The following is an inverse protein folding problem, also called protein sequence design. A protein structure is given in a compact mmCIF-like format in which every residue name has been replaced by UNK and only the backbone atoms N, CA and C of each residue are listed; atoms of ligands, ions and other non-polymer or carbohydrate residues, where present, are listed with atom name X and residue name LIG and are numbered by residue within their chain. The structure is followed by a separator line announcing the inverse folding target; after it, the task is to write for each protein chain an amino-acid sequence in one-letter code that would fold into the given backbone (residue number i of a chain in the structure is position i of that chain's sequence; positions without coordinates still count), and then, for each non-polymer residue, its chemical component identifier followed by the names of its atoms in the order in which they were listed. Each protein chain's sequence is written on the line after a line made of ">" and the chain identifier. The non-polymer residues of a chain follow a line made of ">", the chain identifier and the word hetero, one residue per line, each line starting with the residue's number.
data_IF_679824603112
#
_entry.id   IF_679824603112
#
_cell.length_a   1.000
_cell.length_b   1.000
_cell.length_c   1.000
_cell.angle_alpha   90.00
_cell.angle_beta   90.00
_cell.angle_gamma   90.00
#
_symmetry.space_group_name_H-M   'P 1'
#
loop_
_entity.id
_entity.type
_entity.pdbx_description
1 polymer ?
#
# COMPACT_ATOMS: atom_id res chain seq x y z
N UNK A 1 31.33 69.04 49.87
CA UNK A 1 31.74 69.05 48.31
C UNK A 1 30.95 68.06 47.91
N UNK A 2 30.54 68.67 46.36
CA UNK A 2 30.03 68.00 45.25
C UNK A 2 31.35 66.94 44.86
N UNK A 3 29.86 65.50 45.01
CA UNK A 3 30.43 64.49 43.62
C UNK A 3 29.15 64.12 43.04
N UNK A 4 29.50 64.94 41.71
CA UNK A 4 28.29 64.54 40.39
C UNK A 4 29.71 63.29 40.13
N UNK A 5 28.83 61.84 39.59
CA UNK A 5 29.23 61.21 37.92
C UNK A 5 27.87 60.71 37.72
N UNK A 6 27.18 61.21 36.67
CA UNK A 6 26.42 60.08 35.42
C UNK A 6 26.96 59.54 35.56
N UNK A 7 26.19 57.93 35.47
CA UNK A 7 27.08 56.90 34.35
C UNK A 7 25.40 56.14 34.00
N UNK A 8 25.28 56.19 32.43
CA UNK A 8 24.46 55.94 31.57
C UNK A 8 23.58 54.90 32.04
N UNK A 9 22.50 54.68 31.96
CA UNK A 9 21.50 53.00 31.86
C UNK A 9 21.86 52.59 30.59
N UNK A 10 22.85 51.45 30.24
CA UNK A 10 22.47 50.56 28.78
C UNK A 10 21.43 49.68 28.96
N UNK A 11 20.73 50.27 28.20
CA UNK A 11 19.48 49.36 27.79
C UNK A 11 19.81 48.33 27.75
N UNK A 12 19.76 46.77 27.88
CA UNK A 12 19.81 46.01 27.32
C UNK A 12 18.36 45.00 26.59
N UNK A 13 18.84 45.39 25.25
CA UNK A 13 17.95 44.16 23.99
C UNK A 13 17.78 43.12 24.49
N UNK A 14 16.38 42.67 25.27
CA UNK A 14 16.45 41.08 25.09
C UNK A 14 15.73 40.96 23.86
N UNK A 15 16.73 39.89 23.08
CA UNK A 15 16.00 39.51 22.11
C UNK A 15 15.35 38.00 22.52
N UNK A 16 13.91 38.36 22.36
CA UNK A 16 13.07 37.31 22.42
C UNK A 16 13.02 35.69 21.32
N UNK A 17 14.18 35.16 21.51
CA UNK A 17 14.21 33.79 20.53
C UNK A 17 12.88 33.12 20.81
N UNK A 18 11.73 33.52 19.43
CA UNK A 18 10.59 32.46 19.28
C UNK A 18 11.62 31.30 18.80
N UNK A 19 11.20 30.44 19.78
CA UNK A 19 11.43 28.96 19.79
C UNK A 19 10.18 28.94 18.36
N UNK A 20 10.26 28.41 17.67
CA UNK A 20 9.37 28.06 16.41
C UNK A 20 9.61 26.05 17.16
N UNK A 21 8.44 26.18 17.75
CA UNK A 21 7.68 24.39 17.29
C UNK A 21 8.22 24.10 16.36
N UNK A 22 8.50 22.86 16.14
CA UNK A 22 8.45 22.18 15.30
C UNK A 22 7.23 21.47 14.80
N UNK A 23 6.61 21.83 13.77
CA UNK A 23 5.48 21.53 13.07
C UNK A 23 5.53 19.66 13.44
N UNK A 24 4.41 19.07 13.43
CA UNK A 24 4.48 17.38 13.82
C UNK A 24 4.88 17.33 12.45
N UNK A 25 5.78 16.14 12.18
CA UNK A 25 6.33 15.56 10.78
C UNK A 25 4.99 15.22 10.00
N UNK A 26 4.81 16.15 8.77
CA UNK A 26 3.73 15.50 7.75
C UNK A 26 3.78 13.65 7.61
N UNK A 27 3.32 13.30 7.05
CA UNK A 27 2.72 12.02 6.90
C UNK A 27 3.37 11.33 5.57
N UNK A 28 4.83 11.94 5.44
CA UNK A 28 5.97 12.02 4.53
C UNK A 28 6.87 11.53 5.15
N UNK A 29 7.10 11.07 5.70
CA UNK A 29 8.13 10.29 6.87
C UNK A 29 8.06 8.61 6.67
N UNK A 30 7.45 7.90 6.30
CA UNK A 30 7.40 6.76 6.38
C UNK A 30 7.74 6.12 5.07
N UNK A 31 8.71 4.90 5.35
CA UNK A 31 9.06 4.48 4.20
C UNK A 31 8.08 3.76 3.41
N UNK A 32 8.30 3.85 1.65
CA UNK A 32 7.08 3.50 0.93
C UNK A 32 7.28 1.81 1.08
N UNK A 33 6.05 1.43 0.75
CA UNK A 33 6.04 0.17 0.90
C UNK A 33 6.36 -0.87 -0.30
N UNK A 34 7.47 -1.71 -0.56
CA UNK A 34 8.08 -2.12 -1.70
C UNK A 34 7.36 -3.46 -1.52
N UNK A 35 6.02 -4.24 -1.75
CA UNK A 35 6.01 -5.65 -1.75
C UNK A 35 5.07 -5.96 -2.43
N UNK A 36 4.89 -6.66 -3.14
CA UNK A 36 3.95 -6.92 -4.42
C UNK A 36 3.20 -7.99 -4.64
N UNK A 37 2.02 -8.07 -5.01
CA UNK A 37 0.96 -9.29 -4.69
C UNK A 37 0.92 -9.80 -6.37
N UNK A 38 1.06 -11.63 -6.36
CA UNK A 38 1.31 -11.91 -7.44
C UNK A 38 -0.25 -12.17 -7.96
N UNK A 39 -0.18 -11.92 -9.47
CA UNK A 39 -1.78 -12.20 -9.82
C UNK A 39 -1.44 -13.62 -9.99
N UNK A 40 -2.80 -14.00 -10.18
CA UNK A 40 -3.37 -16.22 -10.23
C UNK A 40 -2.61 -16.06 -12.19
N UNK A 41 -2.75 -17.44 -11.45
CA UNK A 41 -2.13 -18.24 -13.24
C UNK A 41 -2.92 -17.66 -14.54
N UNK A 42 -4.29 -17.38 -13.79
CA UNK A 42 -5.66 -17.63 -14.87
C UNK A 42 -6.09 -15.91 -15.08
N UNK A 43 -5.79 -15.46 -14.54
CA UNK A 43 -5.22 -13.80 -14.53
C UNK A 43 -4.04 -13.14 -15.36
N UNK A 44 -3.17 -14.17 -15.65
CA UNK A 44 -2.14 -14.05 -16.56
C UNK A 44 -2.25 -14.64 -17.36
N UNK A 45 -2.81 -15.64 -17.49
CA UNK A 45 -3.24 -16.43 -19.04
C UNK A 45 -4.18 -15.84 -19.59
N UNK A 46 -5.49 -15.09 -19.25
CA UNK A 46 -6.23 -14.27 -19.91
C UNK A 46 -5.52 -13.42 -20.18
N UNK A 47 -4.80 -12.57 -19.63
CA UNK A 47 -4.26 -11.06 -20.29
C UNK A 47 -3.42 -10.89 -21.31
N UNK A 48 -2.33 -12.09 -21.11
CA UNK A 48 -1.08 -12.49 -21.63
C UNK A 48 -1.53 -13.42 -23.33
N UNK A 49 -2.83 -13.84 -23.38
CA UNK A 49 -3.04 -14.56 -24.22
C UNK A 49 -2.02 -16.13 -23.99
N UNK A 50 -1.04 -16.68 -22.92
CA UNK A 50 -0.33 -17.71 -23.11
C UNK A 50 -1.25 -18.78 -22.05
N UNK A 51 -1.04 -19.81 -22.52
CA UNK A 51 -1.30 -21.18 -21.83
C UNK A 51 -0.72 -21.37 -20.31
N UNK A 52 -0.83 -21.33 -18.88
CA UNK A 52 0.24 -20.94 -18.08
C UNK A 52 -0.72 -22.10 -17.06
N UNK A 53 0.26 -22.68 -16.11
CA UNK A 53 -0.51 -24.00 -15.29
C UNK A 53 0.41 -23.82 -14.30
N UNK A 54 1.58 -21.99 -14.02
CA UNK A 54 2.67 -22.42 -12.47
C UNK A 54 2.55 -21.54 -12.40
N UNK A 55 3.00 -21.18 -10.93
CA UNK A 55 3.56 -19.97 -10.09
C UNK A 55 4.17 -20.31 -9.34
N UNK A 56 5.50 -19.39 -9.39
CA UNK A 56 6.51 -19.81 -8.39
C UNK A 56 6.66 -18.52 -8.21
N UNK A 57 6.45 -17.92 -6.85
CA UNK A 57 6.59 -16.66 -5.99
C UNK A 57 7.48 -16.66 -4.86
N UNK A 58 8.48 -15.44 -4.59
CA UNK A 58 8.76 -15.14 -3.67
C UNK A 58 8.77 -13.66 -2.85
N UNK A 59 8.64 -13.37 -1.93
CA UNK A 59 8.72 -11.63 -1.72
C UNK A 59 8.86 -11.02 -2.69
N UNK A 60 10.03 -11.15 -3.77
CA UNK A 60 10.26 -9.74 -5.09
C UNK A 60 10.26 -10.07 -6.15
N UNK A 61 9.14 -11.44 -6.35
CA UNK A 61 9.34 -11.72 -7.69
C UNK A 61 8.39 -12.77 -7.41
N UNK A 62 7.36 -12.83 -9.24
CA UNK A 62 6.48 -14.09 -9.35
C UNK A 62 6.80 -14.49 -10.79
N UNK A 63 6.73 -15.98 -10.90
CA UNK A 63 7.28 -16.56 -11.89
C UNK A 63 6.13 -17.66 -12.36
N UNK A 64 6.07 -17.18 -13.93
CA UNK A 64 4.39 -18.15 -14.57
C UNK A 64 5.35 -18.80 -15.52
N UNK A 65 4.99 -20.40 -15.52
CA UNK A 65 5.43 -21.14 -16.25
C UNK A 65 3.91 -21.93 -17.15
N UNK A 66 4.38 -22.34 -18.94
CA UNK A 66 3.80 -23.01 -19.51
C UNK A 66 3.61 -24.83 -19.17
N UNK A 67 2.61 -25.58 -19.46
CA UNK A 67 2.90 -26.88 -19.47
C UNK A 67 4.45 -27.32 -19.98
N UNK A 68 4.52 -28.62 -19.60
CA UNK A 68 5.92 -29.52 -20.14
C UNK A 68 5.33 -29.78 -21.77
N UNK A 69 4.38 -29.95 -22.16
CA UNK A 69 4.13 -30.22 -23.16
C UNK A 69 3.19 -28.67 -23.75
N UNK A 70 3.40 -28.50 -25.23
CA UNK A 70 3.26 -27.67 -25.95
C UNK A 70 4.17 -26.48 -26.31
N UNK A 71 4.05 -25.19 -26.67
CA UNK A 71 4.33 -23.97 -26.67
C UNK A 71 5.17 -23.29 -25.39
N UNK A 72 6.25 -22.96 -25.16
CA UNK A 72 6.99 -23.08 -23.43
C UNK A 72 6.88 -21.40 -23.69
N UNK A 73 6.42 -20.87 -22.97
CA UNK A 73 6.01 -19.39 -22.46
C UNK A 73 6.56 -19.51 -20.94
N UNK A 74 7.27 -18.51 -20.39
CA UNK A 74 7.67 -17.90 -19.59
C UNK A 74 8.03 -16.30 -19.03
N UNK A 75 6.70 -15.75 -18.21
CA UNK A 75 6.43 -14.45 -17.71
C UNK A 75 7.18 -14.40 -16.31
N UNK A 76 8.16 -13.67 -16.66
CA UNK A 76 8.53 -13.34 -15.09
C UNK A 76 8.56 -11.60 -14.39
N UNK A 77 8.24 -11.53 -13.41
CA UNK A 77 8.02 -10.72 -12.64
C UNK A 77 9.31 -10.01 -11.20
N UNK A 78 9.82 -9.41 -11.35
CA UNK A 78 10.59 -9.20 -10.88
C UNK A 78 10.75 -7.30 -9.83
N UNK A 79 11.07 -6.97 -8.43
CA UNK A 79 11.43 -5.60 -8.42
C UNK A 79 12.78 -5.55 -7.84
N UNK A 80 13.17 -4.38 -7.98
CA UNK A 80 14.42 -3.69 -7.15
C UNK A 80 13.86 -2.56 -6.19
N UNK A 81 14.06 -2.96 -5.61
CA UNK A 81 13.72 -1.51 -4.20
C UNK A 81 15.03 -0.47 -3.98
N UNK A 82 14.64 0.23 -3.86
CA UNK A 82 15.72 1.74 -3.41
C UNK A 82 16.38 2.27 -4.67
N UNK A 83 15.16 1.54 -6.16
CA UNK A 83 15.85 1.88 -7.48
C UNK A 83 15.11 3.09 -8.20
N UNK A 84 15.71 3.94 -8.83
CA UNK A 84 15.30 5.17 -9.51
C UNK A 84 14.86 4.48 -10.92
N UNK A 85 13.81 4.85 -11.95
CA UNK A 85 13.10 4.19 -13.26
C UNK A 85 14.31 5.46 -14.13
N UNK A 86 15.14 6.20 -13.37
CA UNK A 86 16.09 6.81 -14.56
C UNK A 86 17.42 5.62 -14.59
N UNK A 87 17.34 4.94 -13.72
CA UNK A 87 18.58 4.30 -13.46
C UNK A 87 18.70 3.07 -14.22
N UNK A 88 17.62 2.33 -14.19
CA UNK A 88 17.14 1.93 -15.19
C UNK A 88 17.27 2.36 -16.81
N UNK A 89 17.07 2.97 -16.83
CA UNK A 89 16.72 3.61 -18.07
C UNK A 89 17.80 4.12 -18.71
N UNK A 90 19.05 4.70 -17.58
CA UNK A 90 20.60 4.21 -18.36
C UNK A 90 21.32 3.53 -18.36
N UNK A 91 21.03 2.12 -17.89
CA UNK A 91 21.57 1.17 -17.89
C UNK A 91 21.29 0.29 -18.96
N UNK A 92 19.92 0.74 -19.61
CA UNK A 92 19.93 0.00 -20.67
C UNK A 92 20.16 0.86 -22.10
N UNK A 93 19.90 2.36 -21.59
CA UNK A 93 20.89 2.80 -22.74
C UNK A 93 22.38 3.00 -22.90
N UNK A 94 23.16 2.51 -21.83
CA UNK A 94 24.42 2.14 -22.22
C UNK A 94 24.64 0.79 -22.56
N UNK A 95 23.74 -0.04 -23.12
CA UNK A 95 24.14 -1.47 -24.11
C UNK A 95 24.32 -1.46 -25.45
N UNK A 96 25.47 -1.49 -25.53
CA UNK A 96 25.86 -1.37 -27.24
C UNK A 96 25.07 -2.83 -28.04
N UNK A 97 23.71 -2.26 -28.61
CA UNK A 97 23.31 -3.50 -29.86
C UNK A 97 22.16 -2.60 -30.48
N UNK A 98 23.10 -2.79 -31.57
CA UNK A 98 22.02 -2.58 -33.01
C UNK A 98 20.75 -2.78 -33.41
N UNK A 99 19.95 -4.01 -32.33
CA UNK A 99 18.72 -4.16 -32.67
C UNK A 99 18.11 -3.55 -31.04
N UNK A 100 18.61 -2.97 -30.48
CA UNK A 100 17.45 -2.00 -29.18
C UNK A 100 16.53 -1.09 -29.65
N UNK A 101 15.41 -1.34 -29.12
CA UNK A 101 14.26 -0.87 -29.22
C UNK A 101 13.96 -0.24 -27.91
N UNK A 102 13.67 0.81 -27.65
CA UNK A 102 13.05 1.71 -26.29
C UNK A 102 11.91 2.32 -26.92
N UNK A 103 11.03 1.94 -26.26
CA UNK A 103 9.70 2.82 -26.15
C UNK A 103 8.92 3.31 -24.94
N UNK A 104 8.19 4.22 -24.95
CA UNK A 104 7.37 4.73 -23.71
C UNK A 104 6.34 3.69 -23.30
N UNK A 105 6.33 3.75 -22.26
CA UNK A 105 4.87 3.02 -21.73
C UNK A 105 4.28 3.49 -20.77
N UNK A 106 3.76 4.87 -21.16
CA UNK A 106 2.68 5.50 -20.38
C UNK A 106 1.34 5.24 -19.87
N UNK A 107 0.97 4.04 -19.78
CA UNK A 107 0.05 2.95 -19.32
C UNK A 107 0.22 3.03 -18.25
N UNK A 108 1.68 2.99 -17.55
CA UNK A 108 2.13 2.26 -16.41
C UNK A 108 2.88 3.49 -15.22
N UNK A 109 2.56 4.90 -16.21
CA UNK A 109 2.87 6.16 -15.35
C UNK A 109 4.04 6.69 -15.58
N UNK A 110 4.70 7.93 -15.63
CA UNK A 110 5.65 8.98 -15.91
C UNK A 110 6.56 7.68 -16.02
N UNK A 111 7.51 8.22 -17.23
CA UNK A 111 8.49 7.38 -17.45
C UNK A 111 9.09 5.94 -17.50
N UNK A 112 8.12 5.26 -17.31
CA UNK A 112 7.90 3.90 -17.53
C UNK A 112 8.42 3.67 -18.95
N UNK A 113 9.31 2.51 -19.39
CA UNK A 113 9.60 1.96 -20.86
C UNK A 113 9.73 1.07 -20.96
N UNK A 114 9.39 -0.08 -22.28
CA UNK A 114 9.84 -0.88 -22.76
C UNK A 114 11.05 -0.65 -23.74
N UNK A 115 12.04 -1.98 -23.15
CA UNK A 115 12.90 -2.32 -24.05
C UNK A 115 13.19 -3.89 -24.67
N UNK A 116 12.99 -3.63 -25.89
CA UNK A 116 13.32 -5.39 -27.05
C UNK A 116 14.70 -4.98 -27.36
N UNK A 117 15.59 -5.86 -27.91
CA UNK A 117 16.55 -6.48 -28.97
C UNK A 117 16.09 -7.92 -29.91
N UNK A 118 14.51 -7.96 -29.86
CA UNK A 118 14.39 -9.53 -31.08
C UNK A 118 14.19 -10.77 -30.22
N UNK A 119 14.36 -10.37 -29.02
CA UNK A 119 14.41 -11.78 -28.09
C UNK A 119 13.13 -11.43 -26.99
N UNK A 120 12.64 -10.66 -27.01
CA UNK A 120 11.33 -10.12 -26.78
C UNK A 120 11.29 -9.05 -25.94
N UNK A 121 10.32 -8.61 -25.31
CA UNK A 121 9.83 -7.06 -24.56
C UNK A 121 10.33 -7.27 -23.37
N UNK A 122 10.44 -6.38 -22.53
CA UNK A 122 11.07 -6.29 -21.16
C UNK A 122 11.03 -5.08 -20.93
N UNK A 123 9.91 -4.66 -19.84
CA UNK A 123 9.24 -3.34 -19.56
C UNK A 123 9.37 -2.83 -17.77
N UNK A 124 9.71 -1.70 -17.61
CA UNK A 124 9.88 -1.35 -16.37
C UNK A 124 9.17 -0.25 -15.96
N UNK A 125 8.78 -0.31 -14.95
CA UNK A 125 7.68 1.33 -14.42
C UNK A 125 8.35 1.12 -13.27
N UNK A 126 7.46 1.86 -12.49
CA UNK A 126 7.62 1.78 -10.74
C UNK A 126 6.26 1.32 -10.55
N UNK A 127 6.38 0.54 -9.45
CA UNK A 127 5.49 -0.59 -9.51
C UNK A 127 4.54 0.36 -7.58
N UNK A 128 5.55 0.71 -7.04
CA UNK A 128 5.45 1.49 -5.57
C UNK A 128 6.85 2.45 -5.43
N UNK A 129 6.29 3.94 -4.83
CA UNK A 129 7.81 4.61 -4.75
C UNK A 129 9.06 4.28 -4.30
N UNK A 130 9.38 4.56 -4.92
CA UNK A 130 11.48 3.79 -5.13
C UNK A 130 11.42 2.08 -5.07
N UNK A 131 10.69 1.88 -6.00
CA UNK A 131 10.65 0.02 -6.26
C UNK A 131 10.18 0.18 -8.05
N UNK A 132 11.21 -0.58 -8.50
CA UNK A 132 10.87 -0.20 -9.92
C UNK A 132 11.13 -1.61 -10.45
N UNK A 133 9.64 -2.22 -10.84
CA UNK A 133 9.54 -3.76 -11.02
C UNK A 133 9.94 -4.13 -12.98
N UNK A 134 9.97 -4.73 -12.87
CA UNK A 134 10.91 -5.52 -14.79
C UNK A 134 9.57 -6.22 -14.96
N UNK A 135 8.59 -6.12 -15.60
CA UNK A 135 8.15 -7.77 -16.31
C UNK A 135 8.74 -8.11 -17.82
N UNK A 136 9.10 -9.55 -18.04
CA UNK A 136 9.88 -9.94 -19.56
C UNK A 136 9.29 -11.20 -19.87
N UNK A 137 9.46 -11.99 -20.79
CA UNK A 137 8.71 -13.16 -21.84
C UNK A 137 7.07 -12.53 -22.32
N UNK A 138 6.78 -11.40 -22.47
CA UNK A 138 5.76 -11.32 -23.06
C UNK A 138 6.15 -10.64 -24.20
N UNK A 139 5.74 -11.38 -25.22
CA UNK A 139 5.54 -11.19 -26.65
C UNK A 139 6.10 -10.01 -27.69
N UNK A 140 4.92 -9.24 -26.82
CA UNK A 140 4.77 -7.85 -27.81
C UNK A 140 4.57 -6.80 -26.82
N UNK A 141 5.09 -5.64 -26.80
CA UNK A 141 4.66 -4.27 -25.65
C UNK A 141 3.52 -4.02 -25.43
N UNK A 142 2.32 -4.56 -25.83
CA UNK A 142 1.05 -3.45 -25.91
C UNK A 142 0.69 -4.81 -24.56
N UNK A 143 0.85 -6.12 -24.87
CA UNK A 143 0.46 -6.99 -24.31
C UNK A 143 1.13 -7.23 -23.13
N UNK A 144 2.55 -6.70 -22.70
CA UNK A 144 3.47 -6.62 -21.70
C UNK A 144 2.40 -5.71 -20.95
N UNK A 145 2.30 -4.79 -21.73
CA UNK A 145 2.18 -3.63 -20.67
C UNK A 145 1.01 -4.03 -19.87
N UNK A 146 -0.17 -4.39 -20.96
CA UNK A 146 -1.33 -5.08 -20.18
C UNK A 146 -1.53 -5.80 -18.46
N UNK A 147 -0.49 -6.90 -19.07
CA UNK A 147 -0.35 -7.67 -18.27
C UNK A 147 0.64 -7.13 -16.89
N UNK A 148 1.44 -5.78 -16.91
CA UNK A 148 2.12 -5.71 -15.92
C UNK A 148 1.31 -4.65 -15.12
N UNK A 149 0.09 -4.34 -15.48
CA UNK A 149 -1.24 -3.58 -14.71
C UNK A 149 -1.96 -4.30 -13.77
N UNK A 150 -1.80 -6.35 -14.00
CA UNK A 150 -1.99 -6.63 -12.77
C UNK A 150 -1.14 -6.78 -11.44
N UNK A 151 0.11 -6.42 -11.62
CA UNK A 151 0.94 -6.40 -10.32
C UNK A 151 0.74 -5.37 -9.65
N UNK A 152 -0.13 -5.38 -8.55
CA UNK A 152 -0.09 -4.08 -7.87
C UNK A 152 0.13 -4.28 -6.21
N UNK A 153 1.20 -3.33 -5.39
CA UNK A 153 1.58 -3.57 -4.46
C UNK A 153 0.51 -3.98 -3.73
N UNK A 154 1.15 -4.85 -2.57
CA UNK A 154 0.60 -5.93 -1.89
C UNK A 154 -0.30 -4.80 -0.68
N UNK A 155 -1.43 -4.80 -0.59
CA UNK A 155 -2.60 -4.53 0.68
C UNK A 155 -2.33 -2.91 -0.39
N UNK A 156 -2.16 -2.27 -1.67
CA UNK A 156 -2.20 -1.04 -1.32
C UNK A 156 -2.99 -0.08 -1.32
N UNK A 157 -4.43 -0.13 -1.20
CA UNK A 157 -5.36 0.92 0.08
C UNK A 157 -4.84 0.66 1.18
N UNK A 158 -4.61 0.07 1.89
CA UNK A 158 -3.73 -0.08 3.39
C UNK A 158 -2.92 0.55 3.58
N UNK A 159 -1.64 0.49 2.86
CA UNK A 159 -0.41 0.33 3.59
C UNK A 159 0.38 1.74 2.52
N UNK A 160 0.00 2.65 1.46
CA UNK A 160 0.75 3.31 0.77
C UNK A 160 0.10 4.87 0.74
N UNK A 161 0.14 5.93 1.26
CA UNK A 161 -0.36 6.89 1.62
C UNK A 161 -0.65 7.32 0.33
N UNK A 162 -1.74 8.35 0.39
CA UNK A 162 -1.93 8.94 -1.57
C UNK A 162 -3.70 8.48 -1.35
N UNK A 163 -4.18 8.79 -2.78
CA UNK A 163 -5.63 8.68 -3.26
C UNK A 163 -5.67 7.21 -4.02
N UNK A 164 -6.61 6.43 -4.15
CA UNK A 164 -6.58 5.41 -4.86
C UNK A 164 -7.89 4.83 -5.46
N UNK A 165 -7.89 4.48 -6.77
CA UNK A 165 -9.16 4.17 -7.20
C UNK A 165 -8.82 2.56 -7.56
N UNK A 166 -9.38 1.71 -6.55
CA UNK A 166 -9.03 0.10 -6.76
C UNK A 166 -10.49 -0.14 -7.09
N UNK A 167 -11.17 -1.27 -7.49
CA UNK A 167 -12.23 -2.16 -7.69
C UNK A 167 -13.24 -1.16 -8.03
N UNK A 168 -13.11 -0.33 -8.62
CA UNK A 168 -14.38 0.62 -8.88
C UNK A 168 -15.04 1.76 -7.45
N UNK A 169 -13.95 1.62 -6.53
CA UNK A 169 -14.12 2.46 -5.58
C UNK A 169 -12.66 3.73 -5.34
N UNK A 170 -13.48 4.60 -4.56
CA UNK A 170 -11.88 5.79 -4.22
C UNK A 170 -11.47 5.53 -2.87
N UNK A 171 -10.48 5.62 -2.45
CA UNK A 171 -9.47 5.11 -1.37
C UNK A 171 -8.60 6.20 -1.12
N UNK A 172 -8.45 6.13 0.19
CA UNK A 172 -7.32 7.64 0.38
C UNK A 172 -6.44 7.40 1.90
N UNK A 173 -5.47 6.90 1.81
CA UNK A 173 -4.51 6.62 3.16
C UNK A 173 -3.48 7.26 3.52
N UNK A 174 -3.60 7.23 4.98
CA UNK A 174 -2.17 8.49 5.54
C UNK A 174 -1.31 7.45 6.48
N UNK A 175 -0.29 7.81 6.32
CA UNK A 175 0.53 6.51 7.04
C UNK A 175 1.20 7.33 8.17
N UNK A 176 1.63 7.33 9.67
CA UNK A 176 2.11 7.84 10.78
C UNK A 176 3.28 6.95 11.14
N UNK A 177 4.81 7.57 11.60
CA UNK A 177 5.57 6.58 12.51
C UNK A 177 4.61 6.06 13.40
N UNK A 178 4.39 4.42 14.29
CA UNK A 178 3.80 4.34 15.26
C UNK A 178 5.11 3.10 16.20
N UNK A 179 5.41 3.41 16.69
CA UNK A 179 6.73 2.58 17.80
C UNK A 179 7.45 2.49 16.84
N UNK A 180 7.99 0.71 16.74
CA UNK A 180 8.66 0.06 16.03
C UNK A 180 8.27 0.06 14.58
N UNK A 181 6.80 0.39 14.33
CA UNK A 181 6.11 0.19 12.90
C UNK A 181 5.67 1.16 12.38
N UNK A 182 4.77 1.66 11.18
CA UNK A 182 4.26 2.59 11.02
C UNK A 182 2.59 2.01 10.37
N UNK A 183 1.53 3.01 11.05
CA UNK A 183 0.19 3.16 11.23
C UNK A 183 -0.17 3.71 10.24
N UNK A 184 -1.51 3.14 9.24
CA UNK A 184 -1.76 3.94 8.05
C UNK A 184 -3.51 3.24 8.34
N UNK A 185 -3.82 4.99 8.53
CA UNK A 185 -5.50 4.74 7.95
C UNK A 185 -6.17 4.99 6.79
N UNK A 186 -6.91 4.60 6.83
CA UNK A 186 -7.93 3.67 5.42
C UNK A 186 -9.21 4.51 5.62
N UNK A 187 -9.28 5.26 4.49
CA UNK A 187 -10.69 5.73 4.25
C UNK A 187 -11.32 5.44 3.03
N UNK A 188 -12.59 5.29 2.86
CA UNK A 188 -13.17 5.14 1.58
C UNK A 188 -14.06 5.95 1.48
N UNK A 189 -14.42 6.27 0.34
CA UNK A 189 -15.63 7.16 -0.28
C UNK A 189 -16.73 6.43 -0.44
N UNK A 190 -17.85 6.36 0.70
CA UNK A 190 -18.71 5.74 0.46
C UNK A 190 -20.25 7.14 1.13
N UNK A 191 -21.55 6.42 0.32
CA UNK A 191 -22.66 6.87 1.36
C UNK A 191 -22.84 5.63 2.88
N UNK A 192 -22.96 6.47 3.66
CA UNK A 192 -23.23 5.83 4.97
C UNK A 192 -24.84 6.22 5.40
N UNK A 193 -25.56 5.80 6.30
CA UNK A 193 -26.82 5.79 6.75
C UNK A 193 -26.40 6.45 8.23
N UNK A 194 -26.87 7.85 8.91
CA UNK A 194 -26.84 8.24 10.38
C UNK A 194 -27.94 8.44 10.99
N UNK A 195 -28.25 7.89 12.08
CA UNK A 195 -29.33 8.12 12.69
C UNK A 195 -29.30 9.91 13.34
N UNK A 196 -30.38 10.55 12.76
CA UNK A 196 -30.61 11.93 12.97
C UNK A 196 -32.30 12.15 13.63
N UNK A 197 -32.16 11.56 15.04
CA UNK A 197 -33.17 12.14 15.77
C UNK A 197 -34.82 11.25 15.70
N UNK A 198 -34.94 11.50 14.60
CA UNK A 198 -36.51 11.27 14.04
C UNK A 198 -36.37 10.11 13.22
N UNK A 199 -35.06 10.00 12.41
CA UNK A 199 -34.54 9.03 11.52
C UNK A 199 -33.79 8.57 11.16
N UNK A 200 -33.04 8.40 9.60
CA UNK A 200 -31.66 8.13 8.95
C UNK A 200 -31.40 9.00 7.81
N UNK A 201 -30.43 9.75 7.75
CA UNK A 201 -29.62 10.66 6.73
C UNK A 201 -29.12 9.77 5.86
N UNK A 202 -28.28 10.19 4.92
CA UNK A 202 -27.25 9.67 4.27
C UNK A 202 -26.47 10.74 3.86
N UNK A 203 -25.43 10.42 4.17
CA UNK A 203 -24.44 11.17 3.97
C UNK A 203 -23.16 10.43 3.61
N UNK A 204 -22.59 11.17 2.30
CA UNK A 204 -21.66 11.16 1.41
C UNK A 204 -20.10 11.24 1.93
N UNK A 205 -19.54 11.08 1.78
CA UNK A 205 -17.47 11.24 1.78
C UNK A 205 -16.89 10.35 2.35
N UNK A 206 -15.80 11.08 2.91
CA UNK A 206 -14.50 10.25 3.37
C UNK A 206 -15.03 9.53 4.55
N UNK A 207 -15.27 8.34 4.79
CA UNK A 207 -15.49 6.93 5.86
C UNK A 207 -14.44 6.50 6.40
N UNK A 208 -13.76 6.61 7.13
CA UNK A 208 -13.04 5.49 8.02
C UNK A 208 -13.18 3.78 7.85
N UNK A 209 -12.32 3.49 6.85
CA UNK A 209 -12.34 1.62 6.73
C UNK A 209 -11.61 1.35 7.93
N UNK A 210 -10.67 1.38 8.27
CA UNK A 210 -10.15 0.33 9.36
C UNK A 210 -8.77 1.06 9.56
N UNK A 211 -7.79 1.18 10.31
CA UNK A 211 -5.61 1.48 10.37
C UNK A 211 -5.93 -0.46 10.22
N UNK A 212 -4.18 -0.05 9.66
CA UNK A 212 -3.26 -0.79 9.14
C UNK A 212 -2.19 -0.81 10.08
N UNK A 213 -1.35 -1.85 10.68
CA UNK A 213 -0.36 -1.69 11.33
C UNK A 213 0.64 -2.89 10.21
N UNK A 214 1.49 -1.87 9.49
CA UNK A 214 2.59 -2.50 9.00
C UNK A 214 3.16 -3.50 9.14
N UNK A 215 4.19 -3.70 7.77
CA UNK A 215 4.74 -4.59 7.49
C UNK A 215 5.87 -5.17 9.21
N UNK A 216 5.98 -5.31 10.22
CA UNK A 216 6.69 -5.79 11.11
C UNK A 216 7.11 -7.25 12.04
N UNK A 217 8.11 -7.14 12.61
CA UNK A 217 8.59 -8.61 13.35
C UNK A 217 8.08 -9.20 14.12
N UNK A 218 6.85 -10.28 13.70
CA UNK A 218 5.69 -10.99 14.86
C UNK A 218 6.11 -11.07 16.19
N UNK A 219 7.16 -11.10 16.55
CA UNK A 219 8.04 -11.32 17.76
C UNK A 219 7.76 -9.77 18.96
N UNK A 220 7.66 -8.98 18.02
CA UNK A 220 7.55 -7.07 18.76
C UNK A 220 5.70 -7.07 19.01
N UNK A 221 4.78 -8.14 18.65
CA UNK A 221 3.93 -7.92 18.96
C UNK A 221 3.89 -8.72 20.42
N UNK A 222 4.61 -9.72 21.07
CA UNK A 222 4.46 -10.89 21.77
C UNK A 222 3.06 -11.01 22.40
N UNK A 223 2.25 -10.70 23.16
CA UNK A 223 1.09 -11.27 23.79
C UNK A 223 -0.17 -10.46 23.12
N UNK A 224 0.32 -9.71 22.37
CA UNK A 224 -0.84 -8.63 21.96
C UNK A 224 -1.73 -9.41 20.98
N UNK A 225 -3.13 -9.12 21.65
CA UNK A 225 -4.34 -9.38 20.55
C UNK A 225 -4.22 -9.47 19.60
N UNK A 226 -4.27 -7.81 19.08
CA UNK A 226 -4.17 -7.73 17.99
C UNK A 226 -3.63 -8.56 16.71
N UNK A 227 -2.32 -9.32 17.01
CA UNK A 227 -1.62 -9.66 16.57
C UNK A 227 -1.34 -11.41 16.76
N UNK A 228 -2.34 -11.87 17.41
CA UNK A 228 -2.25 -13.31 17.84
C UNK A 228 -3.87 -13.60 17.43
N UNK A 229 -4.21 -15.14 17.01
CA UNK A 229 -5.56 -15.62 17.00
C UNK A 229 -6.30 -15.68 18.22
N UNK A 230 -7.20 -15.36 18.72
CA UNK A 230 -8.45 -15.50 19.54
C UNK A 230 -9.08 -14.65 19.80
N UNK A 231 -9.59 -14.48 21.02
CA UNK A 231 -10.79 -13.63 21.51
C UNK A 231 -10.62 -13.40 22.64
N UNK A 232 -11.23 -11.98 23.11
CA UNK A 232 -10.71 -11.35 24.70
C UNK A 232 -11.75 -9.93 24.68
N UNK A 233 -11.47 -9.56 25.78
CA UNK A 233 -12.12 -8.61 26.11
C UNK A 233 -11.41 -7.49 26.66
N UNK A 234 -11.53 -5.95 26.14
CA UNK A 234 -11.07 -5.02 26.43
C UNK A 234 -11.14 -4.49 27.53
N UNK A 235 -10.11 -3.51 27.73
CA UNK A 235 -10.50 -2.76 29.52
C UNK A 235 -11.85 -2.30 29.87
N UNK A 236 -12.33 -1.97 28.16
CA UNK A 236 -13.86 -0.85 28.68
C UNK A 236 -15.11 -2.21 28.26
N UNK A 237 -15.15 -3.39 28.42
CA UNK A 237 -15.92 -4.25 28.14
C UNK A 237 -16.54 -5.06 26.57
N UNK A 238 -15.96 -4.66 25.72
CA UNK A 238 -15.69 -4.72 24.32
C UNK A 238 -15.60 -6.11 24.04
N UNK A 239 -16.35 -6.45 23.34
CA UNK A 239 -15.13 -8.18 23.21
C UNK A 239 -14.67 -7.97 21.68
N UNK A 240 -13.79 -8.68 21.47
CA UNK A 240 -12.92 -8.67 20.31
C UNK A 240 -12.57 -10.48 19.99
N UNK A 241 -12.32 -10.31 18.45
CA UNK A 241 -12.04 -11.74 18.02
C UNK A 241 -10.75 -11.11 16.84
N UNK A 242 -9.18 -12.23 16.77
CA UNK A 242 -8.49 -11.87 16.01
C UNK A 242 -8.45 -12.84 15.30
N UNK A 243 -8.10 -12.91 13.57
CA UNK A 243 -8.02 -13.90 12.95
C UNK A 243 -6.26 -13.90 12.27
N UNK A 244 -5.44 -14.86 12.15
CA UNK A 244 -4.04 -14.70 11.70
C UNK A 244 -3.79 -16.15 10.70
N UNK A 245 -3.09 -15.31 9.67
CA UNK A 245 -2.57 -16.75 8.96
C UNK A 245 -3.71 -17.33 8.12
N UNK A 246 -4.88 -17.19 8.20
CA UNK A 246 -6.19 -18.08 7.59
C UNK A 246 -5.98 -17.48 6.18
N UNK A 247 -6.80 -18.70 5.30
CA UNK A 247 -7.45 -17.98 4.19
C UNK A 247 -7.94 -16.72 3.69
N UNK A 248 -8.88 -16.18 4.85
CA UNK A 248 -9.69 -15.01 4.91
C UNK A 248 -8.40 -13.52 5.24
N UNK A 249 -7.55 -13.78 5.70
CA UNK A 249 -6.39 -12.72 6.15
C UNK A 249 -5.49 -12.95 5.07
N UNK A 250 -4.91 -13.84 4.98
CA UNK A 250 -3.85 -14.20 4.32
C UNK A 250 -2.56 -14.68 5.29
N UNK A 251 -1.40 -15.12 4.72
CA UNK A 251 -0.31 -15.65 5.29
C UNK A 251 0.42 -14.25 5.65
N UNK A 252 0.90 -14.27 7.16
CA UNK A 252 1.75 -12.91 7.56
C UNK A 252 0.94 -11.73 7.54
N UNK A 253 -0.59 -12.31 8.30
CA UNK A 253 -1.58 -11.06 8.13
C UNK A 253 -2.02 -11.35 9.48
N UNK A 254 -3.11 -10.65 10.09
CA UNK A 254 -3.92 -10.72 11.07
C UNK A 254 -5.29 -9.60 11.08
N UNK A 255 -6.70 -9.97 11.26
CA UNK A 255 -7.27 -8.88 11.11
C UNK A 255 -7.70 -9.21 12.51
N UNK A 256 -8.80 -8.20 12.99
CA UNK A 256 -9.48 -7.92 14.32
C UNK A 256 -10.37 -6.95 13.69
N UNK A 257 -11.50 -7.80 14.90
CA UNK A 257 -13.06 -7.47 14.55
C UNK A 257 -13.41 -7.30 16.15
N UNK A 258 -14.58 -5.88 16.30
CA UNK A 258 -14.95 -6.42 17.28
C UNK A 258 -16.52 -6.62 17.40
N UNK A 259 -17.06 -7.14 18.55
CA UNK A 259 -18.36 -7.05 18.26
C UNK A 259 -19.45 -6.19 18.97
N UNK A 260 -19.96 -5.40 18.49
CA UNK A 260 -21.03 -4.51 18.51
C UNK A 260 -22.28 -4.32 17.45
N UNK A 261 -23.33 -2.99 17.57
CA UNK A 261 -23.92 -2.69 16.79
C UNK A 261 -23.61 -2.66 15.40
N UNK A 262 -24.04 -2.62 14.78
CA UNK A 262 -24.10 -2.15 13.09
C UNK A 262 -25.57 -2.00 13.02
N UNK A 263 -25.54 -1.08 11.49
CA UNK A 263 -26.80 -0.74 10.28
C UNK A 263 -26.92 -1.64 9.78
N UNK A 264 -27.91 -2.70 9.47
CA UNK A 264 -28.58 -3.32 8.32
C UNK A 264 -29.35 -2.61 7.27
N UNK A 265 -28.70 -2.35 6.12
CA UNK A 265 -29.29 -1.25 4.79
C UNK A 265 -29.93 -2.21 4.20
N UNK A 266 -30.18 -2.90 4.34
CA UNK A 266 -31.06 -4.39 2.99
C UNK A 266 -32.11 -4.36 3.39
N UNK A 267 -32.99 -3.98 4.08
CA UNK A 267 -34.12 -3.33 4.26
C UNK A 267 -34.89 -1.82 4.04
N UNK A 268 -35.75 -1.64 3.54
CA UNK A 268 -36.04 -0.42 3.43
C UNK A 268 -36.45 0.68 4.27
N UNK A 269 -36.02 0.31 5.50
CA UNK A 269 -36.23 0.46 6.95
C UNK A 269 -34.53 -0.29 7.82
N UNK A 270 -33.52 0.88 7.59
CA UNK A 270 -32.68 0.09 8.52
C UNK A 270 -32.37 -0.03 9.97
N UNK A 271 -31.97 -1.51 10.17
CA UNK A 271 -32.30 -2.07 11.15
C UNK A 271 -30.75 -1.59 12.20
N UNK A 272 -30.60 -2.23 13.17
CA UNK A 272 -29.55 -1.92 14.04
C UNK A 272 -29.86 -3.15 14.33
N UNK A 273 -27.83 -4.50 14.45
CA UNK A 273 -28.12 -5.53 14.63
C UNK A 273 -26.57 -6.04 15.14
N UNK A 274 -26.80 -6.81 16.02
CA UNK A 274 -25.28 -7.32 16.76
C UNK A 274 -24.48 -8.01 15.90
N UNK A 275 -23.31 -7.28 15.55
CA UNK A 275 -22.31 -8.43 14.68
C UNK A 275 -21.00 -8.26 15.02
N UNK A 276 -19.97 -9.02 14.06
CA UNK A 276 -18.87 -8.36 14.57
C UNK A 276 -18.03 -7.34 13.18
N UNK A 277 -17.66 -6.57 13.82
CA UNK A 277 -17.80 -5.69 13.09
C UNK A 277 -15.80 -5.60 12.18
N UNK A 278 -15.08 -5.45 11.19
CA UNK A 278 -13.83 -5.31 11.22
C UNK A 278 -13.34 -4.06 11.99
N UNK A 279 -12.32 -4.06 12.06
CA UNK A 279 -11.68 -2.55 13.01
C UNK A 279 -10.24 -2.38 12.37
N UNK A 280 -9.20 -3.09 12.43
CA UNK A 280 -7.71 -3.40 12.09
C UNK A 280 -7.57 -4.39 11.47
N UNK A 281 -5.93 -4.13 10.74
CA UNK A 281 -5.38 -4.88 10.50
C UNK A 281 -3.74 -5.17 10.80
N UNK A 282 -2.85 -6.10 11.28
CA UNK A 282 -1.66 -6.41 11.63
C UNK A 282 -0.99 -7.04 10.31
N UNK A 283 0.29 -6.48 9.59
CA UNK A 283 1.05 -6.98 8.77
C UNK A 283 2.23 -7.96 9.23
N UNK A 284 3.32 -8.61 8.77
CA UNK A 284 4.48 -9.56 9.69
C UNK A 284 5.29 -9.80 8.60
N UNK A 285 6.49 -9.43 9.10
CA UNK A 285 7.85 -9.41 7.74
C UNK A 285 7.77 -10.57 7.15
#
# INVERSE_FOLDING_TARGET
>A
MSGRWVRGAVTALAAACLALAALPSSADDVEPVRRVSCPTVEAVSATSGYELDSLSSSVGSCWYGSPVKGPRHRIEFTYTKDAALSDARARVASWSSPSLKVTEAPALGEGAFAWSDGSGSNLYWEVSPGAVATLSGVGDEATAAKVATLFAPQMQVYTIPGEHSVAGRKWRTTCENYSATARCRTEIWASVIVPNGDGFSTNQGWQFNSPTYRWSDREMWGTNPLANSGTWTDSTGRHWRTECDTASTGRGACRSWFFGPTLDASASTPTVRQAWVFNNQVLFS
#
